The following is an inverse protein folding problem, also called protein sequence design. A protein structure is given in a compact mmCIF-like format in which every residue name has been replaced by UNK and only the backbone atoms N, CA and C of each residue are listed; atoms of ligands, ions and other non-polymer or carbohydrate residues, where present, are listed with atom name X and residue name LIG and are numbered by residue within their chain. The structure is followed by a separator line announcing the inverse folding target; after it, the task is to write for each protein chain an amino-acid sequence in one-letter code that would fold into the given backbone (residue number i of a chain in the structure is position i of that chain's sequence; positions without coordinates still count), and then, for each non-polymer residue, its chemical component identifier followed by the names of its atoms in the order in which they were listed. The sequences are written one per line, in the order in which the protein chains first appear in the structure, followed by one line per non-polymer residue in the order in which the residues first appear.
data_IF_369648763417
#
_entry.id   IF_369648763417
#
_cell.length_a   1.000
_cell.length_b   1.000
_cell.length_c   1.000
_cell.angle_alpha   90.00
_cell.angle_beta   90.00
_cell.angle_gamma   90.00
#
_symmetry.space_group_name_H-M   'P 1'
#
loop_
_entity.id
_entity.type
_entity.pdbx_description
1 polymer ?
#
# COMPACT_ATOMS: atom_id res chain seq x y z
N UNK A 1 -16.64 -15.38 6.78
CA UNK A 1 -15.07 -15.02 6.80
C UNK A 1 -14.85 -13.71 6.64
N UNK A 2 -14.59 -12.85 7.64
CA UNK A 2 -14.26 -11.45 8.01
C UNK A 2 -13.67 -10.89 7.15
N UNK A 3 -13.70 -9.63 6.82
CA UNK A 3 -13.05 -8.55 6.16
C UNK A 3 -11.92 -8.18 7.25
N UNK A 4 -10.82 -8.16 6.40
CA UNK A 4 -9.72 -8.45 7.62
C UNK A 4 -9.23 -7.09 7.82
N UNK A 5 -9.43 -6.18 6.89
CA UNK A 5 -8.82 -4.34 6.97
C UNK A 5 -9.92 -4.01 5.52
N UNK A 6 -10.20 -2.57 5.88
CA UNK A 6 -11.13 -2.09 4.64
C UNK A 6 -9.60 -1.32 3.63
N UNK A 7 -8.76 -1.54 3.59
CA UNK A 7 -7.60 -0.84 2.64
C UNK A 7 -7.40 -2.53 1.74
N UNK A 8 -8.08 -3.55 2.14
CA UNK A 8 -8.14 -4.58 0.79
C UNK A 8 -9.43 -4.52 0.26
N UNK A 9 -9.38 -5.31 -1.01
CA UNK A 9 -10.90 -5.54 -1.44
C UNK A 9 -11.29 -6.65 -0.65
N UNK A 10 -12.80 -6.65 -0.49
CA UNK A 10 -13.68 -7.61 -0.13
C UNK A 10 -13.76 -9.14 -1.14
N UNK A 11 -13.12 -10.34 -0.28
CA UNK A 11 -13.78 -11.50 -0.61
C UNK A 11 -14.72 -11.78 -1.09
N UNK A 12 -15.74 -11.91 -2.13
CA UNK A 12 -17.45 -12.46 -2.34
C UNK A 12 -17.26 -14.13 -2.78
N UNK A 13 -16.03 -14.54 -2.96
CA UNK A 13 -16.61 -15.87 -3.30
C UNK A 13 -14.37 -16.40 -3.89
N UNK A 14 -13.86 -17.76 -3.70
CA UNK A 14 -12.95 -18.26 -4.39
C UNK A 14 -13.17 -19.93 -4.81
N UNK A 15 -12.89 -19.99 -5.86
CA UNK A 15 -12.11 -21.76 -6.25
C UNK A 15 -11.41 -21.87 -6.57
N UNK A 16 -11.04 -23.18 -7.59
CA UNK A 16 -9.64 -23.70 -7.77
C UNK A 16 -9.23 -23.31 -8.67
N UNK A 17 -9.72 -21.74 -9.78
CA UNK A 17 -9.55 -21.55 -10.19
C UNK A 17 -9.43 -19.66 -10.84
N UNK A 18 -10.36 -19.46 -9.56
CA UNK A 18 -11.10 -17.87 -9.71
C UNK A 18 -11.37 -17.54 -7.90
N UNK A 19 -11.05 -16.14 -8.45
CA UNK A 19 -11.21 -15.05 -6.81
C UNK A 19 -12.80 -14.02 -7.63
N UNK A 20 -13.71 -14.09 -6.80
CA UNK A 20 -14.43 -12.94 -7.67
C UNK A 20 -14.63 -12.14 -6.00
N UNK A 21 -14.38 -10.91 -6.13
CA UNK A 21 -13.96 -9.68 -5.26
C UNK A 21 -14.20 -8.53 -5.53
N UNK A 22 -14.25 -7.55 -4.15
CA UNK A 22 -14.61 -5.79 -4.44
C UNK A 22 -13.94 -5.13 -5.76
N UNK A 23 -14.70 -4.94 -7.19
CA UNK A 23 -14.20 -3.65 -8.09
C UNK A 23 -13.90 -2.63 -7.52
N UNK A 24 -12.18 -2.24 -7.09
CA UNK A 24 -11.81 -0.91 -6.79
C UNK A 24 -12.36 0.51 -7.75
N UNK A 25 -13.31 1.07 -7.40
CA UNK A 25 -13.06 2.37 -8.59
C UNK A 25 -11.93 3.23 -7.64
N UNK A 26 -11.38 3.71 -8.40
CA UNK A 26 -10.10 4.62 -7.92
C UNK A 26 -8.80 4.43 -9.20
N UNK A 27 -7.92 5.61 -9.01
CA UNK A 27 -6.79 5.86 -9.87
C UNK A 27 -5.62 5.14 -9.14
N UNK A 28 -4.84 4.49 -9.84
CA UNK A 28 -3.41 3.54 -9.82
C UNK A 28 -2.52 4.98 -8.53
N UNK A 29 -2.01 4.75 -7.82
CA UNK A 29 -1.11 5.49 -6.80
C UNK A 29 -0.29 6.23 -7.95
N UNK A 30 0.65 5.53 -8.64
CA UNK A 30 1.52 6.08 -9.67
C UNK A 30 0.73 6.90 -10.16
N UNK A 31 -0.11 7.15 -11.07
CA UNK A 31 -1.09 7.93 -11.81
C UNK A 31 -1.63 9.08 -11.07
N UNK A 32 -2.07 8.77 -10.16
CA UNK A 32 -2.32 9.69 -9.35
C UNK A 32 -1.10 10.56 -8.80
N UNK A 33 0.05 10.21 -8.39
CA UNK A 33 1.10 11.12 -7.98
C UNK A 33 2.25 11.55 -9.20
N UNK A 34 1.86 11.51 -10.25
CA UNK A 34 2.22 11.79 -11.67
C UNK A 34 1.52 13.07 -12.46
N UNK A 35 0.05 13.47 -11.48
CA UNK A 35 -0.44 14.64 -11.59
C UNK A 35 -0.92 15.40 -10.19
N UNK A 36 -0.71 14.77 -9.14
CA UNK A 36 -0.81 15.49 -7.91
C UNK A 36 0.09 15.04 -6.37
N UNK A 37 0.59 16.14 -6.00
CA UNK A 37 1.85 16.19 -5.40
C UNK A 37 1.69 14.93 -4.12
N UNK A 38 2.89 14.71 -3.78
CA UNK A 38 2.11 13.89 -2.13
C UNK A 38 2.51 14.64 -0.92
N UNK A 39 0.79 14.42 -0.70
CA UNK A 39 0.81 15.34 0.46
C UNK A 39 1.36 14.46 1.77
N UNK A 40 0.94 15.34 3.20
CA UNK A 40 1.23 14.42 4.39
C UNK A 40 0.09 13.46 4.47
N UNK A 41 -1.16 13.89 4.06
CA UNK A 41 -2.25 13.15 4.02
C UNK A 41 -2.09 11.85 3.03
N UNK A 42 -1.71 12.09 1.62
CA UNK A 42 -1.28 10.79 1.27
C UNK A 42 -0.26 10.19 1.64
N UNK A 43 1.10 10.30 2.52
CA UNK A 43 2.13 9.57 2.89
C UNK A 43 1.91 9.22 4.24
N UNK A 44 0.56 9.77 5.10
CA UNK A 44 0.02 8.93 6.19
C UNK A 44 -1.03 7.95 5.98
N UNK A 45 -1.70 7.86 4.81
CA UNK A 45 -2.37 6.66 4.08
C UNK A 45 -0.99 5.61 3.89
N UNK A 46 -0.90 5.74 3.00
CA UNK A 46 0.75 4.60 2.66
C UNK A 46 0.92 4.30 4.04
N UNK A 47 1.48 5.02 5.12
CA UNK A 47 1.73 4.09 6.22
C UNK A 47 0.84 3.86 6.94
N UNK A 48 -0.48 4.01 6.66
CA UNK A 48 -1.61 2.88 7.35
C UNK A 48 -2.01 1.93 6.60
N UNK A 49 -1.53 1.85 5.38
CA UNK A 49 -1.21 0.57 4.37
C UNK A 49 -0.56 -0.24 4.89
N UNK A 50 0.95 0.26 5.37
CA UNK A 50 1.41 -0.75 5.03
C UNK A 50 1.70 -1.41 7.08
N UNK A 51 0.98 -0.63 8.17
CA UNK A 51 0.14 -1.19 9.32
C UNK A 51 -0.73 -2.35 9.15
N UNK A 52 -1.52 -2.31 8.04
CA UNK A 52 -2.73 -3.39 7.63
C UNK A 52 -2.00 -4.49 7.21
N UNK A 53 -1.01 -4.03 6.45
CA UNK A 53 -0.31 -6.00 5.81
C UNK A 53 0.45 -6.07 7.02
N UNK A 54 0.25 -5.66 8.13
CA UNK A 54 1.67 -6.24 9.33
C UNK A 54 0.28 -6.92 10.18
N UNK A 55 -0.59 -5.84 10.11
CA UNK A 55 -1.98 -6.46 11.25
C UNK A 55 -2.43 -7.83 10.58
N UNK A 56 -2.30 -8.27 9.43
CA UNK A 56 -3.14 -9.07 8.67
C UNK A 56 -2.19 -10.11 8.38
N UNK A 57 -0.83 -9.99 8.90
CA UNK A 57 0.38 -11.08 8.80
C UNK A 57 0.74 -11.38 7.59
N UNK A 58 0.88 -10.63 6.92
CA UNK A 58 1.14 -10.73 5.28
C UNK A 58 2.75 -11.17 5.43
N UNK A 59 3.27 -11.81 4.94
CA UNK A 59 4.84 -11.90 5.11
C UNK A 59 5.66 -10.73 4.15
N UNK A 60 5.08 -10.61 3.09
CA UNK A 60 5.37 -9.01 2.07
C UNK A 60 4.54 -7.87 2.84
N UNK A 61 5.32 -7.25 3.53
CA UNK A 61 4.84 -6.00 3.66
C UNK A 61 5.15 -4.60 2.41
N UNK A 62 4.88 -5.16 1.07
CA UNK A 62 5.62 -3.99 0.28
C UNK A 62 4.85 -4.33 -1.25
N UNK A 63 4.75 -3.61 -1.92
CA UNK A 63 4.04 -3.56 -3.08
C UNK A 63 4.25 -2.36 -4.32
N UNK A 64 4.26 -2.65 -5.46
CA UNK A 64 4.00 -1.58 -5.92
C UNK A 64 2.96 -0.47 -6.68
N UNK A 65 3.48 0.45 -6.48
CA UNK A 65 1.91 1.70 -6.38
C UNK A 65 0.88 1.57 -7.72
N UNK A 66 1.44 0.86 -8.37
CA UNK A 66 0.70 0.58 -9.73
C UNK A 66 -0.65 -0.41 -9.25
N UNK A 67 -0.03 -1.04 -7.76
CA UNK A 67 -1.34 -1.95 -6.99
C UNK A 67 -2.00 -1.12 -5.85
N UNK A 68 -1.96 0.07 -5.43
CA UNK A 68 -2.50 0.83 -4.68
C UNK A 68 -2.94 1.55 -5.58
N UNK A 69 -4.22 1.79 -4.76
CA UNK A 69 -5.62 2.45 -5.80
C UNK A 69 -5.81 3.91 -4.87
N UNK A 70 -6.13 5.42 -5.38
CA UNK A 70 -6.49 6.20 -4.66
C UNK A 70 -8.15 5.94 -4.98
N UNK A 71 -9.21 5.39 -4.01
CA UNK A 71 -10.54 5.40 -4.25
C UNK A 71 -10.88 7.06 -4.36
N UNK A 72 -12.48 6.89 -5.25
CA UNK A 72 -13.17 8.41 -5.08
C UNK A 72 -13.13 8.96 -3.55
N UNK A 73 -13.30 8.40 -2.39
CA UNK A 73 -13.26 8.75 -1.18
C UNK A 73 -11.51 9.05 -0.92
N UNK A 74 -10.64 9.39 -1.69
CA UNK A 74 -9.07 9.51 -1.06
C UNK A 74 -8.41 8.63 -0.39
N UNK A 75 -9.32 7.48 -0.37
CA UNK A 75 -8.46 6.24 0.71
C UNK A 75 -7.43 5.11 -0.19
N UNK A 76 -6.53 4.58 0.76
CA UNK A 76 -5.91 3.66 -0.39
C UNK A 76 -6.19 2.42 -0.15
N UNK A 77 -6.55 1.75 -1.05
CA UNK A 77 -6.43 0.28 -1.09
C UNK A 77 -5.71 -0.85 -2.17
N UNK A 78 -4.99 -1.75 -1.32
CA UNK A 78 -4.22 -2.50 -2.14
C UNK A 78 -4.65 -3.77 -3.04
N UNK A 79 -4.69 -4.40 -3.85
CA UNK A 79 -5.74 -4.85 -4.72
C UNK A 79 -4.69 -6.18 -5.27
N UNK A 80 -3.70 -6.34 -5.04
CA UNK A 80 -2.66 -7.22 -5.49
C UNK A 80 -1.87 -7.81 -4.24
N UNK A 81 -2.94 -8.61 -3.66
CA UNK A 81 -1.95 -9.59 -2.81
C UNK A 81 -1.68 -11.40 -2.27
N UNK A 82 -1.67 -11.12 -3.54
CA UNK A 82 -1.63 -13.18 -4.18
C UNK A 82 -0.16 -13.36 -4.06
N UNK A 83 0.78 -12.61 -3.83
CA UNK A 83 2.12 -12.83 -3.68
C UNK A 83 2.50 -11.81 -2.31
N UNK A 84 1.65 -11.68 -1.49
CA UNK A 84 1.71 -11.27 0.18
C UNK A 84 2.02 -12.35 0.82
N UNK A 85 1.72 -13.55 1.01
CA UNK A 85 1.92 -14.55 1.81
C UNK A 85 3.57 -15.40 1.10
N UNK A 86 3.64 -15.16 0.19
CA UNK A 86 4.74 -16.37 -0.85
C UNK A 86 6.81 -15.14 -0.37
N UNK A 87 6.21 -14.16 -0.44
CA UNK A 87 7.59 -13.42 0.18
C UNK A 87 7.89 -12.76 1.27
N UNK A 88 8.72 -13.17 2.52
CA UNK A 88 9.15 -12.26 3.47
C UNK A 88 9.87 -10.77 3.28
N UNK A 89 9.31 -9.76 3.28
CA UNK A 89 9.73 -8.27 3.62
C UNK A 89 9.38 -7.42 4.12
N UNK A 90 10.12 -6.76 4.71
CA UNK A 90 9.44 -5.96 5.97
C UNK A 90 9.86 -4.17 5.62
N UNK A 91 11.04 -4.51 4.74
CA UNK A 91 10.91 -2.66 4.14
C UNK A 91 10.36 -3.00 3.05
N UNK A 92 9.51 -1.99 2.54
CA UNK A 92 8.44 -1.28 1.46
C UNK A 92 9.58 -0.87 0.25
N UNK A 93 10.52 -1.76 -0.30
CA UNK A 93 11.43 -1.74 -1.17
C UNK A 93 10.85 -1.17 -2.43
N UNK A 94 9.32 -1.90 -2.91
CA UNK A 94 8.82 -1.63 -4.53
C UNK A 94 8.12 0.31 -4.03
N UNK A 95 7.25 0.35 -2.93
CA UNK A 95 6.67 1.50 -3.03
C UNK A 95 7.82 2.87 -2.57
N UNK A 96 9.23 2.29 -2.05
CA UNK A 96 9.95 3.40 -1.97
C UNK A 96 10.59 3.84 -3.37
N UNK A 97 10.86 2.45 -3.97
CA UNK A 97 11.04 2.64 -5.66
C UNK A 97 10.17 3.38 -6.27
N UNK A 98 9.09 2.89 -6.28
CA UNK A 98 8.29 3.65 -7.35
C UNK A 98 8.23 5.70 -6.68
N UNK A 99 8.14 5.90 -5.10
CA UNK A 99 8.34 6.82 -4.90
C UNK A 99 9.63 7.51 -5.68
N UNK A 100 10.46 7.23 -5.48
CA UNK A 100 12.15 7.31 -6.04
C UNK A 100 11.37 8.00 -7.40
N UNK A 101 11.02 7.22 -8.19
CA UNK A 101 10.86 7.82 -9.75
C UNK A 101 10.09 8.60 -10.20
N UNK A 102 9.00 9.05 -9.18
CA UNK A 102 8.32 10.38 -9.41
C UNK A 102 9.19 10.92 -8.04
N UNK A 103 10.52 11.31 -7.74
CA UNK A 103 10.98 12.52 -6.97
C UNK A 103 10.31 12.57 -5.26
N UNK A 104 9.59 11.81 -5.39
CA UNK A 104 8.81 11.63 -3.73
C UNK A 104 9.31 11.26 -2.99
N UNK A 105 10.73 10.29 -2.74
CA UNK A 105 11.18 8.92 -1.60
C UNK A 105 11.58 10.15 -0.38
N UNK A 106 12.48 11.02 -0.68
CA UNK A 106 12.80 11.78 0.55
C UNK A 106 12.26 12.51 1.24
N UNK A 107 11.15 13.01 0.59
CA UNK A 107 9.51 14.09 1.34
C UNK A 107 9.03 12.73 2.23
N UNK A 108 8.81 11.45 1.81
CA UNK A 108 8.07 10.12 2.42
C UNK A 108 9.22 9.97 3.42
N UNK A 109 9.99 9.89 3.35
CA UNK A 109 10.91 8.95 4.20
C UNK A 109 11.53 10.21 5.35
N UNK A 110 11.01 11.33 5.09
CA UNK A 110 11.49 12.75 5.83
C UNK A 110 10.09 12.45 6.78
N UNK A 111 9.05 12.46 6.47
CA UNK A 111 7.02 12.32 6.95
C UNK A 111 7.69 11.10 8.15
N UNK A 112 7.82 9.90 7.69
CA UNK A 112 8.15 8.85 8.53
C UNK A 112 8.72 8.77 9.13
N UNK A 113 9.99 9.50 8.81
CA UNK A 113 11.20 9.69 10.05
C UNK A 113 10.64 10.81 11.08
N UNK A 114 9.80 11.13 11.00
CA UNK A 114 9.15 12.31 11.70
C UNK A 114 7.56 12.09 12.59
N UNK A 115 6.80 10.89 11.85
CA UNK A 115 5.50 10.52 12.78
C UNK A 115 5.85 8.81 13.21
N UNK A 116 7.14 8.24 12.54
CA UNK A 116 7.06 7.03 12.85
C UNK A 116 8.51 6.27 12.85
N UNK A 117 9.34 7.25 13.93
CA UNK A 117 11.01 6.95 14.13
C UNK A 117 11.77 5.59 14.22
N UNK A 118 10.35 4.80 14.90
CA UNK A 118 10.21 3.39 14.83
C UNK A 118 10.68 2.54 13.08
N UNK A 119 9.79 2.92 12.59
CA UNK A 119 9.59 2.27 10.98
C UNK A 119 10.66 3.01 9.79
N UNK A 120 10.99 4.06 10.36
CA UNK A 120 11.89 4.63 9.52
C UNK A 120 13.58 4.09 9.74
N UNK A 121 13.82 4.00 11.27
CA UNK A 121 15.26 2.66 11.56
C UNK A 121 15.00 1.52 11.32
N UNK A 122 13.90 0.88 11.31
CA UNK A 122 13.78 -0.43 10.83
C UNK A 122 14.07 -0.67 8.81
N UNK A 123 13.68 0.43 8.52
CA UNK A 123 13.80 0.64 7.25
C UNK A 123 15.10 1.25 6.60
N UNK A 124 16.03 1.54 7.03
CA UNK A 124 17.25 2.14 7.07
C UNK A 124 18.37 0.84 7.18
#
# INVERSE_FOLDING_TARGET
MGQVDERFPKLYSAGNKYIIRECINGVELNKFLSHYQLTNSISEKILKLYDAMRKVNFNRLDSTLSHIFVTSEGNLKLIDTAKALRKKTRRPKLILRGLKKLGYKDDFLNYVKSRRPDLYSLWN
#
